data_IF_137903507604
#
_entry.id   IF_137903507604
#
_cell.length_a   1.000
_cell.length_b   1.000
_cell.length_c   1.000
_cell.angle_alpha   90.00
_cell.angle_beta   90.00
_cell.angle_gamma   90.00
#
_symmetry.space_group_name_H-M   'P 1'
#
loop_
_entity.id
_entity.type
_entity.pdbx_description
1 polymer ?
#
# COMPACT_ATOMS: atom_id res chain seq x y z
N UNK A 1 -6.35 5.31 -15.67
CA UNK A 1 -7.24 4.50 -14.45
C UNK A 1 -7.68 5.60 -13.37
N UNK A 2 -8.54 5.38 -12.41
CA UNK A 2 -9.43 6.42 -11.86
C UNK A 2 -8.34 5.72 -9.99
N UNK A 3 -7.67 6.64 -9.58
CA UNK A 3 -7.42 6.20 -8.80
C UNK A 3 -8.47 6.87 -7.28
N UNK A 4 -8.87 5.71 -6.13
CA UNK A 4 -9.58 6.63 -5.02
C UNK A 4 -8.80 6.40 -3.54
N UNK A 5 -9.27 7.03 -2.83
CA UNK A 5 -8.04 7.36 -1.72
C UNK A 5 -8.75 6.96 -0.37
N UNK A 6 -9.28 5.82 0.42
CA UNK A 6 -9.66 6.01 1.71
C UNK A 6 -9.14 5.77 2.48
N UNK A 7 -9.56 6.20 3.71
CA UNK A 7 -8.69 6.07 5.43
C UNK A 7 -7.95 5.03 5.43
N UNK A 8 -8.42 3.76 4.84
CA UNK A 8 -7.42 2.89 5.10
C UNK A 8 -7.24 1.63 3.68
N UNK A 9 -7.22 2.51 2.44
CA UNK A 9 -7.37 1.51 1.34
C UNK A 9 -7.44 2.97 0.27
N UNK A 10 -6.23 2.54 -0.79
CA UNK A 10 -6.77 2.84 -1.81
C UNK A 10 -6.56 1.79 -3.31
N UNK A 11 -7.69 2.35 -4.27
CA UNK A 11 -7.84 1.41 -4.94
C UNK A 11 -7.36 2.00 -6.26
N UNK A 12 -7.56 1.50 -7.38
CA UNK A 12 -7.33 1.94 -8.72
C UNK A 12 -8.61 1.37 -9.49
N UNK A 13 -9.09 1.95 -10.07
CA UNK A 13 -10.26 1.42 -11.23
C UNK A 13 -9.87 1.31 -13.23
N UNK A 14 -11.00 0.96 -13.28
CA UNK A 14 -10.82 0.71 -14.94
C UNK A 14 -11.29 1.72 -15.49
N UNK A 15 -11.49 2.07 -16.48
CA UNK A 15 -12.64 2.35 -17.51
C UNK A 15 -14.13 1.59 -17.20
N UNK A 16 -13.76 0.39 -16.93
CA UNK A 16 -15.10 -0.09 -16.44
C UNK A 16 -15.90 -0.30 -15.39
N UNK A 17 -14.93 0.40 -14.60
CA UNK A 17 -14.87 0.79 -12.55
C UNK A 17 -14.84 -0.31 -12.29
N UNK A 18 -13.86 -1.04 -12.92
CA UNK A 18 -13.73 -2.35 -12.33
C UNK A 18 -12.08 -2.11 -10.93
N UNK A 19 -12.25 -2.49 -9.92
CA UNK A 19 -10.69 -2.38 -9.14
C UNK A 19 -9.99 -3.24 -9.94
N UNK A 20 -8.84 -2.84 -10.21
CA UNK A 20 -7.53 -3.39 -11.16
C UNK A 20 -6.34 -3.08 -9.89
N UNK A 21 -6.57 -2.26 -8.96
CA UNK A 21 -5.29 -2.47 -8.39
C UNK A 21 -5.75 -2.02 -6.36
N UNK A 22 -5.29 -2.44 -5.38
CA UNK A 22 -5.75 -2.15 -4.52
C UNK A 22 -4.73 -2.49 -3.62
N UNK A 23 -4.69 -1.67 -2.23
CA UNK A 23 -3.62 -1.62 -0.96
C UNK A 23 -4.39 -1.12 0.22
N UNK A 24 -4.78 -2.27 1.28
CA UNK A 24 -5.31 -2.25 2.25
C UNK A 24 -4.29 -1.98 3.80
N UNK A 25 -4.50 -1.19 4.55
CA UNK A 25 -3.51 -0.49 5.50
C UNK A 25 -4.32 -0.23 6.47
N UNK A 26 -5.21 -0.85 7.21
CA UNK A 26 -5.76 -0.77 8.25
C UNK A 26 -4.93 0.21 9.63
N UNK A 27 -5.48 0.95 10.42
CA UNK A 27 -5.08 1.09 11.32
C UNK A 27 -4.85 0.53 12.14
N UNK A 28 -3.42 0.28 13.03
CA UNK A 28 -3.11 -1.13 14.11
C UNK A 28 -3.01 -0.43 15.44
N UNK A 29 -2.74 0.58 15.29
CA UNK A 29 -2.11 1.37 16.60
C UNK A 29 -2.58 2.85 16.64
N UNK A 30 -2.24 3.85 17.92
CA UNK A 30 -2.41 5.27 17.65
C UNK A 30 -1.49 5.63 16.71
N UNK A 31 -0.49 5.76 16.33
CA UNK A 31 0.29 6.14 15.34
C UNK A 31 0.68 5.00 14.05
N UNK A 32 0.25 4.03 14.28
CA UNK A 32 0.72 2.99 13.23
C UNK A 32 -0.91 2.66 11.94
N UNK A 33 0.05 1.98 10.93
CA UNK A 33 -1.17 1.22 10.14
C UNK A 33 0.05 0.06 9.93
N UNK A 34 -0.96 -1.05 9.05
CA UNK A 34 -0.31 -1.79 8.58
C UNK A 34 -0.54 -2.16 7.35
N UNK A 35 0.36 -2.44 6.72
CA UNK A 35 -0.48 -2.90 4.97
C UNK A 35 -0.59 -4.59 5.53
N UNK A 36 -1.93 -5.18 4.86
CA UNK A 36 -2.14 -6.60 5.22
C UNK A 36 -2.60 -7.14 3.73
N UNK A 37 -2.73 -6.25 2.96
CA UNK A 37 -3.11 -6.85 1.40
C UNK A 37 -3.12 -5.98 0.33
N UNK A 38 -2.15 -6.33 -0.85
CA UNK A 38 -1.80 -5.82 -2.03
C UNK A 38 -2.39 -6.64 -3.49
N UNK A 39 -3.06 -5.95 -4.15
CA UNK A 39 -3.78 -6.75 -5.58
C UNK A 39 -3.34 -5.91 -6.43
N UNK A 40 -2.81 -6.81 -7.90
CA UNK A 40 -2.45 -6.01 -8.76
C UNK A 40 -2.93 -7.21 -9.96
N UNK A 41 -4.25 -6.71 -10.73
CA UNK A 41 -4.90 -7.52 -11.75
C UNK A 41 -3.85 -7.81 -12.45
N UNK A 42 -3.72 -9.00 -13.19
CA UNK A 42 -2.96 -9.46 -14.07
C UNK A 42 -2.53 -8.89 -15.39
N UNK A 43 -3.83 -7.85 -15.75
CA UNK A 43 -3.44 -6.98 -16.69
C UNK A 43 -2.46 -5.79 -16.82
N UNK A 44 -1.98 -5.56 -15.06
CA UNK A 44 -1.29 -4.45 -14.87
C UNK A 44 0.11 -4.88 -14.08
N UNK A 45 0.34 -6.25 -14.49
CA UNK A 45 1.58 -6.71 -14.01
C UNK A 45 2.27 -6.42 -14.61
N UNK A 46 4.16 -6.01 -13.91
CA UNK A 46 4.80 -6.06 -14.82
C UNK A 46 5.41 -4.22 -14.89
N UNK A 47 4.49 -3.70 -14.66
CA UNK A 47 4.09 -2.45 -14.57
C UNK A 47 4.32 -1.39 -13.87
N UNK A 48 4.91 -2.33 -12.45
CA UNK A 48 5.26 -1.22 -11.15
C UNK A 48 4.23 -1.13 -10.26
N UNK A 49 2.72 -1.27 -10.68
CA UNK A 49 1.79 -1.12 -9.83
C UNK A 49 1.98 -1.07 -8.30
N UNK A 50 1.93 -2.80 -7.91
CA UNK A 50 2.41 -2.85 -6.18
C UNK A 50 3.24 -2.37 -5.64
N UNK A 51 4.25 -1.67 -6.45
CA UNK A 51 5.70 -1.13 -5.78
C UNK A 51 5.14 0.71 -5.69
N UNK A 52 4.17 1.12 -6.55
CA UNK A 52 3.27 2.45 -6.63
C UNK A 52 2.77 2.65 -5.71
N UNK A 53 1.58 1.13 -5.41
CA UNK A 53 0.60 0.96 -4.43
C UNK A 53 1.40 1.48 -2.57
N UNK A 54 2.60 0.94 -2.30
CA UNK A 54 3.04 0.79 -1.38
C UNK A 54 3.82 2.17 -0.88
N UNK A 55 4.56 2.63 -1.76
CA UNK A 55 5.33 4.45 -2.11
C UNK A 55 4.26 5.05 -1.48
N UNK A 56 3.12 5.08 -2.44
CA UNK A 56 1.85 5.89 -2.09
C UNK A 56 1.51 6.01 -0.57
N UNK A 57 1.21 4.85 0.15
CA UNK A 57 0.82 4.57 1.72
C UNK A 57 2.21 5.16 2.13
N UNK A 58 3.52 4.61 2.16
CA UNK A 58 4.44 5.55 2.73
C UNK A 58 4.44 6.87 2.79
N UNK A 59 3.80 7.36 1.75
CA UNK A 59 3.51 9.34 1.57
C UNK A 59 2.55 9.36 2.74
N UNK A 60 1.60 8.68 2.57
CA UNK A 60 0.33 9.12 3.59
C UNK A 60 0.94 9.11 5.03
N UNK A 61 1.21 8.11 5.38
CA UNK A 61 2.11 7.63 6.48
C UNK A 61 2.90 8.58 6.83
N UNK A 62 3.74 8.89 6.01
CA UNK A 62 4.97 9.93 6.31
C UNK A 62 4.32 11.82 6.86
N UNK A 63 3.32 11.72 6.27
CA UNK A 63 2.59 12.73 5.98
C UNK A 63 1.77 13.22 7.62
N UNK A 64 1.00 12.26 7.97
CA UNK A 64 -0.20 11.67 8.81
C UNK A 64 0.81 11.83 10.22
N UNK A 65 2.71 11.11 10.02
CA UNK A 65 3.42 10.82 11.04
C UNK A 65 2.84 9.22 11.78
N UNK A 66 2.47 8.27 10.68
CA UNK A 66 2.25 7.00 11.24
C UNK A 66 3.57 6.08 11.29
N UNK A 67 3.95 5.19 11.70
CA UNK A 67 5.08 3.91 11.87
C UNK A 67 4.12 3.11 10.61
N UNK A 68 5.08 2.43 9.95
CA UNK A 68 4.12 1.03 9.43
C UNK A 68 4.64 -0.39 10.04
N UNK A 69 4.09 -1.24 9.84
CA UNK A 69 3.98 -2.49 9.56
C UNK A 69 3.31 -3.47 8.64
N UNK A 70 3.84 -4.61 8.75
CA UNK A 70 3.19 -4.83 7.15
C UNK A 70 3.29 -6.83 7.56
N UNK A 71 2.22 -7.20 7.11
CA UNK A 71 1.46 -8.88 6.82
C UNK A 71 1.78 -9.59 5.82
N UNK A 72 1.44 -8.37 4.51
CA UNK A 72 1.39 -9.03 3.05
C UNK A 72 3.20 -9.01 2.83
N UNK A 73 3.12 -10.27 2.34
CA UNK A 73 4.38 -11.31 1.77
C UNK A 73 5.10 -9.87 0.65
N UNK A 74 4.36 -9.12 -0.13
CA UNK A 74 5.03 -8.47 -0.98
C UNK A 74 5.37 -6.95 -0.49
N UNK A 75 4.80 -6.37 0.77
CA UNK A 75 4.93 -5.13 1.62
C UNK A 75 6.14 -5.48 1.97
N UNK A 76 6.47 -6.44 2.91
CA UNK A 76 7.95 -7.33 3.71
C UNK A 76 8.91 -7.08 3.10
N UNK A 77 8.66 -7.86 1.35
CA UNK A 77 9.65 -8.25 0.40
C UNK A 77 10.09 -6.41 0.03
N UNK A 78 9.50 -5.32 0.11
CA UNK A 78 9.45 -4.37 -0.38
C UNK A 78 10.14 -3.66 0.63
N UNK A 79 10.02 -3.38 1.91
CA UNK A 79 11.16 -2.86 3.25
C UNK A 79 11.56 -3.52 3.78
N UNK A 80 12.06 -4.93 2.96
CA UNK A 80 13.48 -5.44 3.05
C UNK A 80 14.74 -5.31 1.99
N UNK A 81 14.08 -4.44 1.19
CA UNK A 81 15.03 -4.24 0.12
C UNK A 81 15.15 -2.46 0.55
N UNK A 82 14.33 -2.08 0.90
CA UNK A 82 14.32 -0.03 0.98
C UNK A 82 14.32 0.24 2.23
N UNK A 83 15.18 0.55 2.57
CA UNK A 83 14.93 1.05 4.06
C UNK A 83 14.21 2.47 4.34
N UNK A 84 13.17 2.09 4.83
CA UNK A 84 12.59 3.46 5.65
C UNK A 84 12.66 3.55 6.45
N UNK A 85 12.69 4.54 7.08
CA UNK A 85 12.29 4.60 9.25
C UNK A 85 11.52 4.44 9.40
N UNK A 86 9.81 5.02 8.67
CA UNK A 86 8.83 4.89 9.62
C UNK A 86 8.32 2.97 9.27
N UNK A 87 8.98 2.21 8.75
CA UNK A 87 8.79 1.09 8.72
C UNK A 87 9.15 0.11 9.97
N UNK A 88 8.83 -0.52 10.73
CA UNK A 88 9.13 -1.43 12.08
C UNK A 88 8.41 -2.81 11.89
N UNK A 89 9.78 -3.29 11.24
CA UNK A 89 9.30 -5.41 11.39
C UNK A 89 8.84 -5.29 12.60
N UNK A 90 8.19 -6.68 12.58
CA UNK A 90 7.50 -7.21 13.09
C UNK A 90 8.68 -8.20 14.09
#
# INVERSE_FOLDING_TARGET
>A
MKKEIFNERIIYKNDENVVVAQIDFPKTGDNEITITHTFVDASLRGQGMAKKLVEEVINIAQKEKYNIRATCSYAIGYFDKNHIDIYKAN
#
